data_IF_728305799362
#
_entry.id   IF_728305799362
#
_cell.length_a   1.000
_cell.length_b   1.000
_cell.length_c   1.000
_cell.angle_alpha   90.00
_cell.angle_beta   90.00
_cell.angle_gamma   90.00
#
_symmetry.space_group_name_H-M   'P 1'
#
loop_
_entity.id
_entity.type
_entity.pdbx_description
1 polymer ?
#
# COMPACT_ATOMS: atom_id res chain seq x y z
N UNK A 1 4.94 -40.46 17.64
CA UNK A 1 5.30 -39.13 17.45
C UNK A 1 5.05 -37.86 16.07
N UNK A 2 3.58 -37.79 16.65
CA UNK A 2 3.26 -36.99 15.41
C UNK A 2 3.66 -35.49 15.42
N UNK A 3 4.53 -35.17 14.92
CA UNK A 3 5.47 -33.63 15.17
C UNK A 3 4.14 -32.60 14.48
N UNK A 4 3.50 -32.51 14.79
CA UNK A 4 2.10 -31.60 14.63
C UNK A 4 2.55 -30.07 14.60
N UNK A 5 3.73 -29.45 13.62
CA UNK A 5 3.88 -28.23 13.89
C UNK A 5 3.03 -26.88 14.32
N UNK A 6 2.69 -26.58 15.24
CA UNK A 6 1.91 -25.39 15.62
C UNK A 6 2.41 -24.50 15.34
N UNK A 7 3.40 -24.34 13.90
CA UNK A 7 3.35 -22.57 13.41
C UNK A 7 3.04 -22.63 11.87
N UNK A 8 1.82 -21.65 11.94
CA UNK A 8 1.19 -21.51 10.56
C UNK A 8 2.56 -20.95 9.68
N UNK A 9 2.74 -21.97 8.50
CA UNK A 9 3.63 -21.73 7.07
C UNK A 9 3.20 -20.97 6.82
N UNK A 10 4.28 -19.70 6.57
CA UNK A 10 3.97 -18.73 5.54
C UNK A 10 4.25 -19.26 4.63
N UNK A 11 3.59 -19.09 3.95
CA UNK A 11 3.25 -19.19 2.01
C UNK A 11 4.20 -18.44 1.04
N UNK A 12 5.12 -19.08 0.89
CA UNK A 12 6.32 -17.97 -0.07
C UNK A 12 5.41 -17.22 -1.37
N UNK A 13 5.31 -15.92 -1.19
CA UNK A 13 4.66 -15.10 -2.33
C UNK A 13 4.60 -15.79 -3.75
N UNK A 14 3.59 -16.22 -4.31
CA UNK A 14 3.65 -16.40 -5.67
C UNK A 14 4.93 -15.72 -6.25
N UNK A 15 5.48 -16.31 -7.81
CA UNK A 15 6.02 -15.39 -8.49
C UNK A 15 4.84 -14.30 -9.45
N UNK A 16 6.01 -13.22 -9.85
CA UNK A 16 5.24 -11.77 -10.55
C UNK A 16 4.39 -12.39 -11.99
N UNK A 17 4.75 -13.08 -12.55
CA UNK A 17 4.03 -13.97 -13.49
C UNK A 17 2.59 -14.22 -13.29
N UNK A 18 2.96 -15.07 -12.36
CA UNK A 18 1.80 -15.88 -11.71
C UNK A 18 0.28 -14.90 -11.20
N UNK A 19 1.27 -13.87 -10.23
CA UNK A 19 0.48 -12.55 -9.83
C UNK A 19 -0.37 -11.99 -11.06
N UNK A 20 0.23 -11.87 -12.08
CA UNK A 20 -0.66 -10.90 -13.53
C UNK A 20 -1.15 -11.76 -14.24
N UNK A 21 -0.77 -13.35 -14.01
CA UNK A 21 -2.04 -14.41 -14.60
C UNK A 21 -3.36 -14.42 -13.41
N UNK A 22 -3.37 -14.11 -12.03
CA UNK A 22 -4.09 -13.95 -11.10
C UNK A 22 -5.22 -12.73 -11.49
N UNK A 23 -4.30 -11.59 -11.74
CA UNK A 23 -5.50 -10.61 -12.28
C UNK A 23 -5.85 -10.59 -13.25
N UNK A 24 -5.40 -11.20 -14.23
CA UNK A 24 -6.08 -11.31 -15.86
C UNK A 24 -7.29 -12.55 -15.07
N UNK A 25 -7.35 -13.70 -14.60
CA UNK A 25 -8.34 -14.34 -14.31
C UNK A 25 -9.31 -13.85 -13.75
N UNK A 26 -8.68 -12.53 -12.92
CA UNK A 26 -10.37 -12.10 -12.29
C UNK A 26 -10.95 -10.90 -12.94
N UNK A 27 -10.31 -10.87 -14.50
CA UNK A 27 -10.73 -9.86 -15.01
C UNK A 27 -10.26 -8.72 -15.61
N UNK A 28 -9.38 -8.33 -14.60
CA UNK A 28 -8.11 -7.35 -15.29
C UNK A 28 -8.08 -7.21 -16.37
N UNK A 29 -7.95 -6.23 -16.86
CA UNK A 29 -7.46 -5.79 -19.03
C UNK A 29 -6.21 -5.06 -19.18
N UNK A 30 -4.73 -5.84 -19.25
CA UNK A 30 -3.55 -5.92 -19.22
C UNK A 30 -2.99 -5.48 -20.76
N UNK A 31 -2.88 -4.50 -21.13
CA UNK A 31 -2.53 -3.93 -22.32
C UNK A 31 -1.03 -4.46 -22.65
N UNK A 32 0.02 -4.05 -21.72
CA UNK A 32 1.12 -4.78 -21.88
C UNK A 32 1.15 -4.85 -20.75
N UNK A 33 1.94 -6.76 -20.51
CA UNK A 33 1.82 -7.67 -19.97
C UNK A 33 3.62 -7.26 -19.54
N UNK A 34 4.62 -7.34 -20.51
CA UNK A 34 5.65 -6.55 -19.56
C UNK A 34 6.13 -5.34 -19.22
N UNK A 35 5.52 -4.42 -19.13
CA UNK A 35 5.15 -3.02 -18.71
C UNK A 35 4.42 -3.47 -17.03
N UNK A 36 3.14 -3.88 -17.05
CA UNK A 36 2.74 -4.55 -15.82
C UNK A 36 3.68 -5.27 -14.83
N UNK A 37 4.56 -6.24 -15.34
CA UNK A 37 5.04 -7.18 -14.75
C UNK A 37 6.44 -6.48 -14.18
N UNK A 38 6.75 -5.12 -14.98
CA UNK A 38 7.79 -4.13 -14.38
C UNK A 38 7.23 -3.44 -13.29
N UNK A 39 6.35 -2.67 -13.36
CA UNK A 39 5.46 -2.37 -12.80
C UNK A 39 5.34 -2.89 -10.92
N UNK A 40 4.31 -4.20 -11.36
CA UNK A 40 4.29 -5.20 -10.16
C UNK A 40 5.87 -5.49 -9.31
N UNK A 41 6.98 -5.96 -10.09
CA UNK A 41 8.44 -6.08 -9.66
C UNK A 41 9.16 -4.55 -8.79
N UNK A 42 8.61 -3.79 -9.13
CA UNK A 42 8.87 -2.39 -8.11
C UNK A 42 8.02 -2.01 -7.09
N UNK A 43 6.47 -1.98 -7.17
CA UNK A 43 5.49 -1.58 -6.22
C UNK A 43 5.45 -2.89 -5.60
N UNK A 44 5.20 -4.08 -5.52
CA UNK A 44 4.37 -5.33 -5.07
C UNK A 44 3.22 -5.44 -5.09
N UNK A 45 3.14 -6.97 -5.41
CA UNK A 45 1.47 -6.84 -5.62
C UNK A 45 0.71 -6.68 -4.56
N UNK A 46 0.94 -6.77 -3.43
CA UNK A 46 -0.09 -6.25 -1.93
C UNK A 46 -0.42 -4.72 -2.14
N UNK A 47 0.60 -3.86 -2.43
CA UNK A 47 0.41 -2.27 -2.85
C UNK A 47 -0.96 -2.34 -3.98
N UNK A 48 -0.42 -2.86 -4.98
CA UNK A 48 -1.59 -2.47 -5.95
C UNK A 48 -2.69 -2.95 -6.00
N UNK A 49 -2.66 -4.13 -5.01
CA UNK A 49 -4.19 -4.82 -4.68
C UNK A 49 -5.24 -3.84 -3.95
N UNK A 50 -4.48 -3.11 -2.78
CA UNK A 50 -5.09 -1.96 -1.89
C UNK A 50 -6.03 -0.82 -3.09
N UNK A 51 -5.58 -0.86 -3.92
CA UNK A 51 -6.11 0.18 -5.03
C UNK A 51 -6.95 -0.47 -6.06
N UNK A 52 -7.01 -2.31 -6.21
CA UNK A 52 -8.13 -2.82 -6.64
C UNK A 52 -9.58 -2.27 -6.18
N UNK A 53 -9.68 -2.44 -4.62
CA UNK A 53 -10.60 -2.51 -3.95
C UNK A 53 -12.30 -1.74 -4.70
N UNK A 54 -11.64 -0.50 -5.10
CA UNK A 54 -12.54 0.14 -5.58
C UNK A 54 -13.09 -0.27 -7.08
N UNK A 55 -12.43 -0.69 -7.56
CA UNK A 55 -12.64 -1.66 -8.73
C UNK A 55 -13.00 -3.19 -9.39
N UNK A 56 -13.41 -3.41 -7.86
CA UNK A 56 -13.58 -5.42 -7.72
C UNK A 56 -14.67 -5.27 -7.13
N UNK A 57 -15.77 -6.16 -7.38
CA UNK A 57 -16.91 -6.35 -6.50
C UNK A 57 -16.97 -8.42 -6.73
N UNK A 58 -17.08 -8.83 -5.38
CA UNK A 58 -16.85 -10.33 -4.99
C UNK A 58 -16.08 -10.96 -5.59
N UNK A 59 -14.10 -10.06 -5.79
CA UNK A 59 -13.19 -10.49 -5.81
C UNK A 59 -13.08 -10.79 -7.79
N UNK A 60 -14.29 -10.26 -8.49
CA UNK A 60 -13.93 -9.81 -9.71
C UNK A 60 -13.98 -8.40 -10.17
N UNK A 61 -12.97 -8.34 -10.97
CA UNK A 61 -12.66 -7.05 -11.20
C UNK A 61 -13.94 -6.42 -12.59
N UNK A 62 -14.46 -5.12 -11.88
CA UNK A 62 -15.72 -4.45 -12.91
C UNK A 62 -15.30 -4.45 -14.50
N UNK A 63 -16.31 -4.46 -15.57
CA UNK A 63 -15.65 -4.38 -16.80
C UNK A 63 -15.22 -2.96 -17.65
N UNK A 64 -13.94 -3.34 -17.95
CA UNK A 64 -13.43 -2.12 -18.79
C UNK A 64 -12.44 -1.59 -17.51
N UNK A 65 -12.14 -2.58 -16.32
CA UNK A 65 -11.15 -2.32 -15.62
C UNK A 65 -9.77 -2.53 -16.41
N UNK A 66 -8.74 -1.56 -16.57
CA UNK A 66 -7.40 -1.73 -17.02
C UNK A 66 -6.10 -1.87 -15.79
N UNK A 67 -5.11 -2.72 -15.93
CA UNK A 67 -4.14 -1.85 -14.79
C UNK A 67 -3.37 -0.78 -14.95
N UNK A 68 -3.80 0.01 -16.01
CA UNK A 68 -2.68 1.54 -16.09
C UNK A 68 -3.80 1.65 -15.47
N UNK A 69 -5.55 1.85 -15.06
CA UNK A 69 -6.04 2.70 -14.61
C UNK A 69 -6.04 2.60 -12.71
N UNK A 70 -5.63 1.52 -12.81
CA UNK A 70 -5.33 1.09 -11.18
C UNK A 70 -3.83 1.70 -10.64
N UNK A 71 -2.84 1.31 -11.84
CA UNK A 71 -2.10 2.11 -11.24
C UNK A 71 -1.53 3.48 -11.43
N UNK A 72 -2.36 3.98 -12.42
CA UNK A 72 -2.91 5.21 -12.27
C UNK A 72 -3.28 6.37 -10.90
N UNK A 73 -3.89 5.34 -10.30
CA UNK A 73 -4.14 6.04 -8.79
C UNK A 73 -3.40 5.23 -8.00
N UNK A 74 -2.71 4.76 -7.87
CA UNK A 74 -1.60 4.22 -6.85
C UNK A 74 -0.22 5.33 -7.44
N UNK A 75 -0.19 5.88 -8.83
CA UNK A 75 0.87 6.60 -9.09
C UNK A 75 0.54 8.24 -8.12
N UNK A 76 -0.94 8.52 -8.47
CA UNK A 76 -1.38 9.62 -8.00
C UNK A 76 -1.17 9.55 -6.35
N UNK A 77 -1.42 8.69 -5.78
CA UNK A 77 -1.43 9.23 -4.01
C UNK A 77 -0.13 8.97 -3.87
N UNK A 78 0.72 8.00 -4.42
CA UNK A 78 2.07 8.38 -4.26
C UNK A 78 3.09 9.39 -4.63
N UNK A 79 2.68 10.19 -5.53
CA UNK A 79 3.31 11.61 -5.69
C UNK A 79 2.21 12.55 -4.59
N UNK A 80 0.76 12.29 -4.37
CA UNK A 80 0.15 12.79 -3.58
C UNK A 80 1.04 12.67 -1.84
N UNK A 81 1.51 11.73 -1.13
CA UNK A 81 2.31 11.23 -0.18
C UNK A 81 3.62 11.98 -0.37
N UNK A 82 4.32 12.16 -1.24
CA UNK A 82 5.35 12.73 -1.48
C UNK A 82 5.60 14.17 -1.29
N UNK A 83 4.60 14.85 -1.63
CA UNK A 83 4.11 16.54 -1.22
C UNK A 83 3.87 16.19 0.16
N UNK A 84 2.66 15.91 0.60
CA UNK A 84 2.63 15.86 2.16
C UNK A 84 4.25 15.38 2.55
N UNK A 85 4.71 14.82 2.76
CA UNK A 85 6.06 14.33 3.25
C UNK A 85 6.92 15.71 3.38
N UNK A 86 7.13 15.96 2.01
CA UNK A 86 8.00 17.12 1.70
C UNK A 86 7.42 18.11 3.03
N UNK A 87 5.89 18.48 2.94
CA UNK A 87 5.60 19.96 3.71
C UNK A 87 5.35 19.45 4.94
N UNK A 88 5.51 18.46 5.93
CA UNK A 88 5.58 17.98 7.00
C UNK A 88 7.52 17.87 7.13
N UNK A 89 8.17 17.44 6.61
CA UNK A 89 9.80 17.73 6.58
C UNK A 89 10.05 18.85 7.33
N UNK A 90 9.77 19.79 6.02
CA UNK A 90 9.51 21.93 6.28
C UNK A 90 9.04 22.50 7.41
N UNK A 91 7.78 21.94 8.31
CA UNK A 91 7.52 22.45 8.85
C UNK A 91 8.33 21.77 10.31
N UNK A 92 8.76 20.34 10.03
CA UNK A 92 9.40 20.09 11.38
C UNK A 92 11.04 21.02 11.06
N UNK A 93 11.23 21.35 10.53
CA UNK A 93 13.18 21.97 10.02
C UNK A 93 12.96 23.08 10.46
N UNK A 94 11.58 23.99 9.83
CA UNK A 94 11.05 24.92 10.87
C UNK A 94 10.65 25.03 12.27
N UNK A 95 10.69 24.12 12.94
CA UNK A 95 9.97 24.18 14.29
C UNK A 95 11.15 24.98 14.92
N UNK A 96 11.20 25.78 15.75
CA UNK A 96 12.08 26.18 16.30
C UNK A 96 12.21 24.87 18.08
N UNK A 97 13.88 25.22 17.83
CA UNK A 97 14.23 24.30 19.34
C UNK A 97 13.40 24.65 20.55
N UNK A 98 12.18 25.60 20.75
CA UNK A 98 11.73 25.88 21.75
C UNK A 98 10.65 25.10 22.36
N UNK A 99 10.52 24.30 23.52
CA UNK A 99 9.99 23.88 24.11
C UNK A 99 8.46 24.27 24.58
N UNK A 100 8.34 25.70 24.35
CA UNK A 100 6.91 25.88 24.50
C UNK A 100 6.15 26.27 23.49
N UNK A 101 6.84 25.73 22.35
CA UNK A 101 5.73 25.95 20.79
C UNK A 101 5.29 24.33 21.05
N UNK A 102 5.72 23.23 21.66
CA UNK A 102 5.32 22.17 21.58
C UNK A 102 4.09 21.75 22.83
N UNK A 103 3.66 22.94 23.72
CA UNK A 103 2.70 22.79 24.35
C UNK A 103 1.48 23.68 24.03
N UNK A 104 1.59 24.67 23.32
CA UNK A 104 0.53 25.65 22.52
C UNK A 104 0.09 24.90 21.14
N UNK A 105 1.03 23.95 20.77
CA UNK A 105 0.26 23.59 19.66
C UNK A 105 0.51 21.93 20.06
N UNK A 106 -0.15 21.40 20.16
CA UNK A 106 -0.41 19.86 20.60
C UNK A 106 -1.45 19.11 20.04
N UNK A 107 -2.47 19.73 19.08
CA UNK A 107 -2.82 19.04 18.21
C UNK A 107 -2.46 19.03 16.90
N UNK A 108 -1.55 20.08 16.42
CA UNK A 108 -0.76 19.90 15.12
C UNK A 108 0.40 18.83 15.49
N UNK A 109 1.13 18.81 16.21
CA UNK A 109 1.71 17.68 16.90
C UNK A 109 1.45 16.14 16.32
N UNK A 110 0.09 15.95 17.51
CA UNK A 110 -0.86 14.88 17.50
C UNK A 110 -1.34 14.78 15.97
N UNK A 111 -1.17 15.31 14.75
CA UNK A 111 -1.75 15.23 13.88
C UNK A 111 -0.34 14.90 12.53
N UNK A 112 0.47 15.73 13.04
CA UNK A 112 1.71 15.28 12.19
C UNK A 112 2.55 13.61 12.81
N UNK A 113 2.38 13.44 13.74
CA UNK A 113 2.87 12.35 14.72
C UNK A 113 1.82 11.44 14.20
N UNK A 114 0.53 11.14 14.25
CA UNK A 114 -0.53 10.75 13.89
C UNK A 114 -0.39 10.34 12.77
N UNK A 115 -0.11 11.16 11.82
CA UNK A 115 -0.30 11.02 10.18
C UNK A 115 1.15 9.59 9.92
N UNK A 116 2.12 10.32 10.15
CA UNK A 116 4.16 9.21 10.24
C UNK A 116 3.17 8.10 11.02
N UNK A 117 2.33 7.64 12.10
CA UNK A 117 1.80 6.61 12.79
C UNK A 117 1.16 5.92 11.78
N UNK A 118 0.04 6.58 11.05
CA UNK A 118 -0.92 6.08 10.45
C UNK A 118 -0.37 5.62 9.14
N UNK A 119 0.90 6.22 8.50
CA UNK A 119 1.64 5.43 7.30
C UNK A 119 2.15 4.61 8.07
N UNK A 120 3.30 3.88 9.22
CA UNK A 120 3.32 2.30 9.72
C UNK A 120 2.24 1.96 10.02
N UNK A 121 1.04 2.58 10.92
CA UNK A 121 0.12 1.48 10.83
C UNK A 121 -0.91 0.96 10.22
N UNK A 122 -1.33 1.79 9.06
CA UNK A 122 -1.49 1.22 8.11
C UNK A 122 -0.67 0.28 7.01
N UNK A 123 0.69 0.30 7.55
CA UNK A 123 1.89 -0.90 7.12
C UNK A 123 1.79 -1.80 7.85
N UNK A 124 1.63 -1.72 9.33
CA UNK A 124 1.66 -3.00 10.18
C UNK A 124 0.13 -3.37 9.85
N UNK A 125 -0.95 -2.73 9.14
CA UNK A 125 -2.65 -3.82 9.24
C UNK A 125 -1.82 -4.64 7.91
N UNK A 126 -1.28 -3.80 6.50
CA UNK A 126 -1.34 -4.69 5.84
C UNK A 126 -0.06 -5.84 6.15
N UNK A 127 0.52 -5.46 7.14
CA UNK A 127 1.25 -7.12 7.49
C UNK A 127 0.84 -7.85 7.95
N UNK A 128 -0.64 -7.37 8.84
CA UNK A 128 -1.57 -8.88 9.79
C UNK A 128 -2.61 -8.97 9.19
N UNK A 129 -3.02 -8.68 7.78
CA UNK A 129 -4.10 -8.98 6.73
C UNK A 129 -3.64 -10.42 5.99
N UNK A 130 -2.29 -10.80 6.18
CA UNK A 130 -1.44 -11.95 5.54
C UNK A 130 -2.03 -12.78 6.74
N UNK A 131 -2.75 -13.00 8.04
CA UNK A 131 -2.65 -14.34 8.96
C UNK A 131 -3.99 -14.52 8.89
N UNK A 132 -5.11 -14.43 8.25
CA UNK A 132 -6.49 -14.89 8.18
C UNK A 132 -6.98 -15.43 6.44
N UNK A 133 -5.72 -16.04 6.73
CA UNK A 133 -6.23 -16.93 5.23
C UNK A 133 -5.65 -18.13 5.62
#
# INVERSE_FOLDING_TARGET
MSNDSIYPQVKPPLPYEEQLQLLKSRGLIVNDEIAALNILKRISYYRLTAYTLTFKQQDIFTSGTTFETIYRHYEFDSKLRNIVMEIIEHVDKFRPADRNFELQNRTLFAIIFNMKYLILFVYWDLLKIGTHC
#
